data_IF_007195333758
#
_entry.id   IF_007195333758
#
_cell.length_a   1.000
_cell.length_b   1.000
_cell.length_c   1.000
_cell.angle_alpha   90.00
_cell.angle_beta   90.00
_cell.angle_gamma   90.00
#
_symmetry.space_group_name_H-M   'P 1'
#
loop_
_entity.id
_entity.type
_entity.pdbx_description
1 polymer ?
#
# COMPACT_ATOMS: atom_id res chain seq x y z
N UNK A 1 -6.97 -19.07 -40.53
CA UNK A 1 -8.00 -18.65 -39.61
C UNK A 1 -7.69 -17.43 -38.77
N UNK A 2 -6.89 -17.50 -38.04
CA UNK A 2 -6.66 -16.66 -37.04
C UNK A 2 -6.54 -14.47 -37.43
N UNK A 3 -5.93 -14.66 -38.62
CA UNK A 3 -5.75 -13.43 -38.87
C UNK A 3 -7.10 -13.10 -39.57
N UNK A 4 -7.95 -13.68 -39.99
CA UNK A 4 -9.36 -13.42 -40.58
C UNK A 4 -9.90 -13.27 -39.18
N UNK A 5 -10.18 -14.36 -38.58
CA UNK A 5 -11.09 -13.70 -37.36
C UNK A 5 -10.95 -12.48 -36.63
N UNK A 6 -9.54 -12.55 -36.30
CA UNK A 6 -9.02 -10.54 -36.13
C UNK A 6 -9.73 -9.52 -36.89
N UNK A 7 -9.80 -9.85 -37.89
CA UNK A 7 -10.46 -9.23 -38.72
C UNK A 7 -12.03 -8.52 -38.71
N UNK A 8 -12.33 -10.00 -38.77
CA UNK A 8 -14.13 -9.89 -38.42
C UNK A 8 -14.35 -9.17 -36.68
N UNK A 9 -13.54 -9.45 -36.06
CA UNK A 9 -13.43 -9.09 -34.53
C UNK A 9 -13.25 -7.06 -34.27
N UNK A 10 -12.55 -6.73 -35.23
CA UNK A 10 -12.21 -5.79 -35.60
C UNK A 10 -13.24 -4.71 -36.17
N UNK A 11 -14.16 -5.50 -37.21
CA UNK A 11 -15.17 -4.95 -37.74
C UNK A 11 -16.45 -5.08 -37.09
N UNK A 12 -16.66 -5.73 -35.76
CA UNK A 12 -17.41 -5.76 -35.25
C UNK A 12 -17.94 -4.19 -34.46
N UNK A 13 -19.36 -4.03 -34.58
CA UNK A 13 -19.70 -2.62 -34.22
C UNK A 13 -19.80 -2.13 -32.88
N UNK A 14 -19.40 -3.52 -31.68
CA UNK A 14 -19.36 -3.21 -30.43
C UNK A 14 -17.65 -3.26 -30.18
N UNK A 15 -16.71 -3.43 -30.95
CA UNK A 15 -15.22 -3.49 -30.58
C UNK A 15 -14.91 -2.36 -30.16
N UNK A 16 -14.12 -2.35 -28.80
CA UNK A 16 -13.78 -1.58 -28.07
C UNK A 16 -12.28 -1.68 -28.46
N UNK A 17 -11.17 -0.66 -28.48
CA UNK A 17 -10.14 -0.64 -27.73
C UNK A 17 -10.03 -0.78 -26.42
N UNK A 18 -9.22 -1.67 -25.94
CA UNK A 18 -9.02 -1.61 -24.24
C UNK A 18 -7.23 -1.23 -24.14
N UNK A 19 -7.31 -0.73 -22.79
CA UNK A 19 -5.94 -0.03 -22.30
C UNK A 19 -4.46 -0.76 -22.51
N UNK A 20 -4.99 -1.89 -22.94
CA UNK A 20 -3.38 -2.92 -23.33
C UNK A 20 -3.29 -2.39 -25.16
N UNK A 21 -4.47 -1.89 -25.85
CA UNK A 21 -4.62 -1.86 -27.36
C UNK A 21 -4.89 -2.82 -28.25
N UNK A 22 -5.73 -3.74 -27.60
CA UNK A 22 -6.15 -4.97 -27.92
C UNK A 22 -7.94 -4.98 -28.05
N UNK A 23 -8.45 -5.39 -29.45
CA UNK A 23 -10.05 -4.92 -29.59
C UNK A 23 -10.17 -6.46 -29.00
N UNK A 24 -11.78 -5.47 -28.17
CA UNK A 24 -12.30 -6.24 -27.40
C UNK A 24 -14.14 -6.06 -27.79
N UNK A 25 -14.74 -6.99 -27.16
CA UNK A 25 -16.22 -7.59 -27.21
C UNK A 25 -16.85 -7.50 -25.80
N UNK A 26 -18.15 -6.79 -25.92
CA UNK A 26 -18.87 -8.02 -25.01
C UNK A 26 -19.05 -9.42 -25.49
N UNK A 27 -18.91 -10.01 -24.28
CA UNK A 27 -19.26 -11.76 -24.32
C UNK A 27 -20.37 -11.78 -25.53
N UNK A 28 -21.94 -11.29 -24.88
CA UNK A 28 -22.83 -11.52 -25.90
C UNK A 28 -22.73 -11.35 -27.43
N UNK A 29 -21.79 -10.40 -27.75
CA UNK A 29 -21.32 -10.29 -29.10
C UNK A 29 -20.77 -11.45 -29.82
N UNK A 30 -19.80 -12.50 -28.84
CA UNK A 30 -18.96 -13.44 -29.21
C UNK A 30 -20.00 -14.50 -29.96
N UNK A 31 -20.58 -14.61 -29.66
CA UNK A 31 -21.98 -15.33 -31.40
C UNK A 31 -22.20 -14.64 -32.66
N UNK A 32 -22.31 -13.71 -32.63
CA UNK A 32 -22.30 -12.91 -34.24
C UNK A 32 -20.90 -13.11 -34.43
N UNK A 33 -20.10 -12.89 -34.05
CA UNK A 33 -18.42 -13.01 -34.59
C UNK A 33 -18.57 -14.55 -35.08
N UNK A 34 -18.61 -15.61 -34.37
CA UNK A 34 -18.65 -17.01 -33.74
C UNK A 34 -19.92 -17.34 -35.49
N UNK A 35 -20.34 -16.57 -35.62
CA UNK A 35 -21.70 -17.09 -37.07
C UNK A 35 -20.80 -16.12 -38.33
N UNK A 36 -20.74 -14.92 -38.05
CA UNK A 36 -20.14 -14.01 -39.24
C UNK A 36 -18.76 -15.33 -40.06
N UNK A 37 -18.26 -15.80 -38.83
CA UNK A 37 -17.15 -16.57 -39.25
C UNK A 37 -17.26 -18.05 -40.04
N UNK A 38 -18.35 -18.26 -39.52
CA UNK A 38 -19.18 -19.57 -40.15
C UNK A 38 -19.72 -19.43 -41.26
N UNK A 39 -19.76 -18.31 -41.58
CA UNK A 39 -20.76 -17.40 -43.34
C UNK A 39 -19.45 -17.18 -43.65
N UNK A 40 -18.30 -16.89 -43.29
CA UNK A 40 -16.98 -16.70 -44.47
C UNK A 40 -16.58 -17.65 -44.74
N UNK A 41 -17.03 -18.76 -44.15
CA UNK A 41 -15.84 -20.04 -44.22
C UNK A 41 -16.76 -20.67 -45.11
N UNK A 42 -17.93 -21.19 -44.72
CA UNK A 42 -19.10 -22.16 -45.30
C UNK A 42 -19.22 -23.52 -44.56
N UNK A 43 -18.41 -23.17 -43.69
CA UNK A 43 -18.29 -24.52 -43.09
C UNK A 43 -19.10 -23.77 -41.02
N UNK A 44 -19.74 -25.42 -40.96
CA UNK A 44 -20.51 -24.50 -38.99
C UNK A 44 -19.60 -24.90 -38.06
N UNK A 45 -18.66 -24.14 -37.87
CA UNK A 45 -17.80 -23.59 -36.67
C UNK A 45 -17.98 -24.51 -35.40
N UNK A 46 -19.04 -24.24 -34.73
CA UNK A 46 -20.07 -24.72 -33.69
C UNK A 46 -21.38 -25.06 -33.98
N UNK A 47 -21.44 -26.15 -33.40
CA UNK A 47 -23.07 -27.16 -33.75
C UNK A 47 -23.92 -26.08 -32.77
N UNK A 48 -24.90 -26.57 -33.11
CA UNK A 48 -25.83 -25.80 -32.49
C UNK A 48 -26.08 -26.09 -30.73
N UNK A 49 -25.48 -27.29 -30.36
CA UNK A 49 -25.29 -27.93 -28.76
C UNK A 49 -23.96 -26.81 -28.06
N UNK A 50 -22.99 -26.52 -28.99
CA UNK A 50 -22.21 -26.35 -28.32
C UNK A 50 -21.97 -24.98 -28.34
N UNK A 51 -22.99 -24.51 -29.09
CA UNK A 51 -23.45 -22.60 -29.07
C UNK A 51 -24.34 -22.51 -28.50
N UNK A 52 -25.30 -23.35 -27.89
CA UNK A 52 -26.09 -23.54 -26.36
C UNK A 52 -25.05 -23.26 -25.09
N UNK A 53 -23.97 -24.06 -25.08
CA UNK A 53 -23.12 -24.17 -24.23
C UNK A 53 -22.48 -22.94 -23.82
N UNK A 54 -21.81 -22.03 -25.51
CA UNK A 54 -21.68 -20.85 -25.28
C UNK A 54 -22.26 -19.77 -24.91
N UNK A 55 -23.33 -19.93 -25.23
CA UNK A 55 -24.56 -18.49 -24.72
C UNK A 55 -24.93 -19.19 -23.28
N UNK A 56 -24.60 -20.35 -22.24
CA UNK A 56 -24.62 -19.96 -21.15
C UNK A 56 -23.20 -19.86 -20.47
N UNK A 57 -22.72 -19.66 -21.15
CA UNK A 57 -21.45 -19.25 -19.98
C UNK A 57 -21.13 -17.59 -20.12
N UNK A 58 -21.75 -17.60 -21.13
CA UNK A 58 -22.01 -15.81 -21.68
C UNK A 58 -22.69 -15.30 -20.87
N UNK A 59 -24.10 -15.90 -20.65
CA UNK A 59 -25.04 -15.28 -19.49
C UNK A 59 -24.99 -15.45 -18.23
N UNK A 60 -23.68 -16.46 -17.70
CA UNK A 60 -23.54 -16.73 -16.13
C UNK A 60 -22.77 -15.70 -15.82
N UNK A 61 -22.14 -14.78 -16.74
CA UNK A 61 -21.09 -13.80 -16.63
C UNK A 61 -21.24 -12.38 -17.13
N UNK A 62 -22.22 -11.46 -16.79
CA UNK A 62 -22.76 -10.56 -17.77
C UNK A 62 -21.62 -9.33 -18.09
N UNK A 63 -21.39 -8.53 -18.85
CA UNK A 63 -20.28 -7.14 -18.72
C UNK A 63 -18.89 -7.86 -19.05
N UNK A 64 -18.65 -9.00 -19.25
CA UNK A 64 -17.25 -9.62 -19.10
C UNK A 64 -16.63 -9.34 -20.89
N UNK A 65 -15.98 -8.85 -20.79
CA UNK A 65 -15.35 -8.04 -22.37
C UNK A 65 -14.23 -9.52 -22.56
N UNK A 66 -14.41 -9.53 -23.80
CA UNK A 66 -13.34 -10.88 -24.08
C UNK A 66 -12.44 -10.23 -25.82
N UNK A 67 -11.05 -10.68 -25.46
CA UNK A 67 -10.46 -10.20 -26.23
C UNK A 67 -10.57 -11.33 -27.79
N UNK A 68 -9.98 -11.08 -28.75
CA UNK A 68 -9.70 -11.83 -30.21
C UNK A 68 -8.80 -13.24 -29.64
N UNK A 69 -7.42 -12.89 -28.79
CA UNK A 69 -6.68 -13.66 -28.18
C UNK A 69 -7.15 -15.03 -27.30
N UNK A 70 -8.24 -14.14 -26.18
CA UNK A 70 -9.00 -15.18 -25.20
C UNK A 70 -10.16 -15.87 -25.99
N UNK A 71 -11.00 -15.14 -27.39
CA UNK A 71 -12.06 -16.03 -28.03
C UNK A 71 -11.07 -17.13 -28.56
N UNK A 72 -10.06 -17.21 -29.41
CA UNK A 72 -9.64 -18.08 -30.02
C UNK A 72 -8.98 -19.64 -29.08
N UNK A 73 -8.27 -19.01 -27.87
CA UNK A 73 -8.34 -20.04 -26.96
C UNK A 73 -9.61 -20.67 -26.55
N UNK A 74 -10.99 -19.70 -26.42
CA UNK A 74 -12.13 -21.08 -25.97
C UNK A 74 -12.37 -21.76 -27.26
N UNK A 75 -11.88 -21.32 -28.63
CA UNK A 75 -12.76 -22.13 -29.68
C UNK A 75 -11.34 -23.23 -29.47
N UNK A 76 -10.21 -23.27 -29.48
CA UNK A 76 -8.78 -24.29 -29.26
C UNK A 76 -9.56 -25.23 -28.39
N UNK A 77 -10.22 -24.93 -27.01
CA UNK A 77 -10.62 -25.70 -26.05
C UNK A 77 -11.97 -25.90 -26.48
N UNK A 78 -12.93 -25.63 -27.00
CA UNK A 78 -13.96 -26.24 -27.01
C UNK A 78 -14.43 -27.44 -28.40
N UNK A 79 -13.11 -26.90 -29.44
CA UNK A 79 -12.82 -28.21 -30.26
C UNK A 79 -11.24 -28.56 -29.88
N UNK A 80 -10.66 -29.11 -29.61
CA UNK A 80 -9.48 -29.59 -29.78
C UNK A 80 -9.48 -29.69 -31.31
N UNK A 81 -8.60 -29.19 -32.08
CA UNK A 81 -8.37 -29.81 -33.23
C UNK A 81 -8.25 -31.40 -33.70
N UNK A 82 -9.08 -31.69 -33.54
CA UNK A 82 -8.48 -33.61 -33.43
C UNK A 82 -8.22 -33.73 -35.18
N UNK A 83 -7.39 -34.36 -35.13
CA UNK A 83 -7.40 -34.56 -36.76
C UNK A 83 -8.00 -35.62 -37.12
N UNK A 84 -9.42 -35.51 -37.20
CA UNK A 84 -10.82 -36.54 -37.66
C UNK A 84 -10.35 -36.57 -39.08
N UNK A 85 -8.84 -37.17 -39.80
CA UNK A 85 -7.90 -37.68 -40.64
C UNK A 85 -9.37 -38.52 -41.56
N UNK A 86 -10.44 -37.85 -42.34
CA UNK A 86 -11.60 -39.00 -42.80
C UNK A 86 -10.82 -40.40 -43.57
N UNK A 87 -9.82 -40.75 -43.38
CA UNK A 87 -9.22 -41.56 -44.11
C UNK A 87 -9.31 -42.86 -42.56
N UNK A 88 -9.14 -42.26 -41.14
CA UNK A 88 -8.72 -43.23 -40.75
C UNK A 88 -10.15 -44.15 -40.48
N UNK A 89 -11.58 -43.90 -40.64
CA UNK A 89 -12.41 -44.56 -40.54
C UNK A 89 -12.64 -45.86 -41.72
N UNK A 90 -11.70 -45.68 -42.74
CA UNK A 90 -11.85 -46.50 -44.17
C UNK A 90 -11.46 -47.95 -44.07
N UNK A 91 -10.08 -47.93 -43.37
CA UNK A 91 -9.38 -49.05 -43.39
C UNK A 91 -9.97 -50.46 -41.90
N UNK A 92 -10.77 -49.73 -41.24
CA UNK A 92 -10.49 -50.59 -39.73
C UNK A 92 -11.89 -51.89 -40.61
N UNK A 93 -12.36 -52.26 -41.68
CA UNK A 93 -13.57 -52.60 -42.00
C UNK A 93 -13.18 -53.59 -42.59
N UNK A 94 -11.91 -53.74 -43.44
CA UNK A 94 -11.06 -55.01 -44.12
C UNK A 94 -10.47 -56.57 -43.33
N UNK A 95 -10.74 -56.56 -42.67
CA UNK A 95 -9.69 -57.40 -41.98
C UNK A 95 -10.48 -58.99 -41.60
N UNK A 96 -11.46 -59.47 -41.56
CA UNK A 96 -12.25 -60.42 -41.25
C UNK A 96 -12.62 -61.68 -42.07
N UNK A 97 -12.57 -61.29 -43.52
CA UNK A 97 -12.77 -61.84 -44.30
C UNK A 97 -11.60 -62.97 -45.21
N UNK A 98 -10.68 -63.60 -44.39
CA UNK A 98 -10.09 -64.43 -44.93
C UNK A 98 -10.10 -65.91 -44.17
N UNK A 99 -10.63 -66.89 -43.98
CA UNK A 99 -10.43 -68.51 -44.01
C UNK A 99 -10.68 -69.04 -44.89
N UNK A 100 -10.06 -69.66 -45.48
CA UNK A 100 -9.86 -70.33 -47.07
C UNK A 100 -9.40 -72.21 -46.33
N UNK A 101 -10.15 -73.23 -46.77
CA UNK A 101 -10.54 -74.67 -46.61
C UNK A 101 -8.66 -75.18 -46.95
N UNK A 102 -9.03 -76.60 -46.27
CA UNK A 102 -7.67 -77.45 -46.79
C UNK A 102 -8.54 -78.51 -47.69
N UNK A 103 -7.75 -78.13 -48.76
CA UNK A 103 -8.37 -78.96 -50.33
C UNK A 103 -7.01 -80.38 -50.29
N UNK A 104 -7.47 -81.27 -50.70
CA UNK A 104 -7.14 -82.76 -50.35
C UNK A 104 -5.92 -83.23 -51.42
N UNK A 105 -5.15 -83.94 -50.48
CA UNK A 105 -3.62 -84.64 -51.17
C UNK A 105 -3.64 -85.69 -52.25
N UNK A 106 -4.00 -85.48 -53.31
CA UNK A 106 -3.66 -86.41 -54.56
C UNK A 106 -2.46 -87.48 -54.05
N UNK A 107 -2.20 -89.19 -54.21
CA UNK A 107 -2.19 -89.69 -54.05
C UNK A 107 -1.13 -90.08 -55.31
N UNK A 108 -0.23 -90.12 -55.57
CA UNK A 108 1.03 -90.38 -56.41
C UNK A 108 2.87 -91.20 -56.02
N UNK A 109 2.56 -92.54 -56.85
CA UNK A 109 3.96 -93.25 -56.82
C UNK A 109 4.38 -92.88 -58.26
N UNK A 110 6.04 -92.49 -58.68
CA UNK A 110 6.28 -92.58 -60.12
C UNK A 110 6.92 -91.60 -60.53
N UNK A 111 7.20 -90.19 -59.63
CA UNK A 111 8.10 -89.27 -60.20
C UNK A 111 9.52 -89.34 -59.35
N UNK A 112 10.65 -89.23 -60.14
CA UNK A 112 11.88 -89.19 -59.26
C UNK A 112 13.31 -88.50 -60.36
N UNK A 113 12.76 -87.38 -61.44
CA UNK A 113 14.05 -86.85 -61.43
C UNK A 113 13.49 -85.52 -61.83
N UNK A 114 12.05 -84.94 -61.99
CA UNK A 114 11.94 -83.76 -62.47
C UNK A 114 11.74 -83.21 -61.10
N UNK A 115 11.07 -83.90 -59.93
CA UNK A 115 10.73 -83.29 -58.94
C UNK A 115 11.81 -82.76 -57.83
N UNK A 116 13.04 -83.29 -58.02
CA UNK A 116 14.54 -82.59 -57.52
C UNK A 116 14.05 -81.31 -57.47
N UNK A 117 14.21 -80.77 -58.66
CA UNK A 117 14.43 -79.37 -59.25
C UNK A 117 13.28 -78.19 -58.64
N UNK A 118 11.95 -78.88 -58.59
CA UNK A 118 10.95 -77.70 -58.08
C UNK A 118 11.23 -78.38 -56.66
N UNK A 119 11.16 -79.42 -55.71
CA UNK A 119 11.29 -79.48 -54.32
C UNK A 119 12.45 -78.31 -53.94
N UNK A 120 13.91 -78.22 -55.19
CA UNK A 120 14.87 -77.57 -54.33
C UNK A 120 14.14 -75.71 -54.57
N UNK A 121 13.39 -75.68 -55.72
CA UNK A 121 12.64 -73.76 -55.70
C UNK A 121 12.12 -73.67 -54.62
N UNK A 122 11.01 -75.13 -54.38
CA UNK A 122 9.93 -74.94 -53.30
C UNK A 122 10.76 -75.27 -52.05
N UNK A 123 11.51 -75.27 -51.51
CA UNK A 123 12.91 -74.97 -50.38
C UNK A 123 13.40 -73.76 -50.68
N UNK A 124 13.71 -73.19 -51.27
CA UNK A 124 14.17 -71.77 -51.91
C UNK A 124 12.89 -71.16 -51.13
N UNK A 125 12.35 -70.88 -52.09
CA UNK A 125 10.97 -70.02 -51.67
C UNK A 125 10.19 -69.63 -50.19
N UNK A 126 10.55 -71.03 -49.75
CA UNK A 126 9.62 -71.67 -48.32
C UNK A 126 10.98 -70.71 -47.47
N UNK A 127 12.49 -70.65 -47.67
CA UNK A 127 12.77 -69.99 -46.92
C UNK A 127 13.06 -68.66 -46.77
N UNK A 128 13.06 -67.87 -48.21
CA UNK A 128 12.58 -66.99 -48.28
C UNK A 128 11.66 -66.22 -47.82
N UNK A 129 10.55 -67.04 -47.97
CA UNK A 129 9.06 -66.48 -47.03
C UNK A 129 9.19 -66.19 -45.42
N UNK A 130 10.80 -67.54 -45.23
CA UNK A 130 10.69 -67.40 -43.79
C UNK A 130 11.65 -66.43 -43.44
N UNK A 131 12.73 -66.02 -44.42
CA UNK A 131 13.53 -64.63 -44.25
C UNK A 131 12.74 -63.73 -43.97
N UNK A 132 12.26 -63.37 -44.92
CA UNK A 132 10.96 -61.88 -45.13
C UNK A 132 10.38 -61.67 -43.95
N UNK A 133 9.46 -63.34 -43.60
CA UNK A 133 8.54 -62.74 -42.25
C UNK A 133 9.80 -63.05 -41.49
N UNK A 134 10.89 -63.07 -40.80
CA UNK A 134 12.11 -62.70 -39.84
C UNK A 134 12.05 -61.25 -40.22
N UNK A 135 11.88 -60.65 -41.08
CA UNK A 135 13.00 -59.43 -41.34
C UNK A 135 11.86 -58.21 -40.96
N UNK A 136 10.18 -59.24 -41.14
CA UNK A 136 9.07 -58.30 -40.88
C UNK A 136 9.11 -58.02 -39.29
N UNK A 137 9.29 -59.25 -38.85
CA UNK A 137 8.77 -59.35 -37.42
C UNK A 137 10.02 -58.40 -36.38
N UNK A 138 11.29 -58.32 -36.87
CA UNK A 138 12.42 -58.12 -37.01
C UNK A 138 12.34 -56.15 -36.66
N UNK A 139 11.43 -55.91 -37.58
CA UNK A 139 11.55 -54.47 -37.93
C UNK A 139 10.36 -54.15 -37.51
N UNK A 140 9.14 -54.76 -37.19
CA UNK A 140 8.00 -54.74 -36.24
C UNK A 140 8.34 -54.11 -34.40
N UNK A 141 9.27 -55.19 -34.17
CA UNK A 141 10.28 -55.18 -32.90
C UNK A 141 10.48 -53.97 -32.68
N UNK A 142 11.79 -53.94 -33.82
CA UNK A 142 12.24 -52.27 -33.59
C UNK A 142 11.49 -51.34 -33.82
N UNK A 143 10.38 -50.87 -34.60
CA UNK A 143 9.48 -49.80 -34.55
C UNK A 143 8.57 -49.51 -32.89
N UNK A 144 8.11 -50.85 -32.75
CA UNK A 144 7.73 -51.05 -31.12
C UNK A 144 8.48 -50.49 -30.29
N UNK A 145 10.06 -50.78 -30.41
CA UNK A 145 10.93 -50.55 -29.26
C UNK A 145 10.78 -48.79 -29.43
N UNK A 146 11.17 -48.01 -30.71
CA UNK A 146 10.74 -46.76 -30.67
C UNK A 146 9.51 -46.01 -30.17
N UNK A 147 8.61 -46.69 -30.35
CA UNK A 147 7.54 -45.99 -30.50
C UNK A 147 7.60 -46.20 -28.73
N UNK A 148 8.12 -46.99 -27.47
CA UNK A 148 7.96 -46.95 -26.41
C UNK A 148 9.12 -45.97 -25.63
N UNK A 149 10.24 -45.94 -26.59
CA UNK A 149 11.09 -44.75 -26.01
C UNK A 149 10.31 -43.24 -26.25
N UNK A 150 9.34 -43.25 -27.35
CA UNK A 150 8.89 -41.96 -27.44
C UNK A 150 7.89 -42.03 -26.60
N UNK A 151 7.13 -42.72 -26.24
CA UNK A 151 5.78 -42.72 -24.90
C UNK A 151 6.59 -42.58 -23.83
N UNK A 152 7.82 -42.89 -23.63
CA UNK A 152 8.52 -42.49 -22.31
C UNK A 152 9.19 -41.18 -22.17
N UNK A 153 9.52 -40.90 -23.12
CA UNK A 153 9.99 -39.40 -24.08
C UNK A 153 8.85 -38.14 -23.38
N UNK A 154 7.74 -38.38 -24.45
CA UNK A 154 6.57 -37.37 -24.02
C UNK A 154 6.09 -37.53 -22.71
N UNK A 155 5.99 -38.33 -21.63
CA UNK A 155 5.53 -38.69 -20.32
C UNK A 155 6.83 -38.28 -19.90
N UNK A 156 7.86 -38.38 -19.62
CA UNK A 156 8.69 -37.19 -19.23
C UNK A 156 8.95 -35.46 -19.31
N UNK A 157 8.39 -35.28 -20.22
CA UNK A 157 8.15 -33.74 -20.90
C UNK A 157 7.10 -33.67 -20.46
N UNK A 158 5.77 -33.93 -20.46
CA UNK A 158 4.46 -33.62 -19.74
C UNK A 158 5.02 -33.46 -17.96
N UNK A 159 5.51 -34.56 -17.42
CA UNK A 159 6.13 -34.33 -16.06
C UNK A 159 6.46 -33.17 -16.09
N UNK A 160 7.87 -32.91 -16.59
CA UNK A 160 8.91 -31.86 -16.49
C UNK A 160 7.61 -30.10 -16.64
N UNK A 161 6.64 -30.75 -17.60
CA UNK A 161 5.99 -29.35 -17.71
C UNK A 161 4.80 -28.81 -16.55
N UNK A 162 4.15 -30.12 -16.04
CA UNK A 162 3.35 -30.59 -14.89
C UNK A 162 4.26 -29.49 -13.77
N UNK A 163 5.52 -30.05 -13.34
CA UNK A 163 6.34 -29.09 -12.03
C UNK A 163 6.50 -27.72 -12.48
N UNK A 164 6.60 -27.73 -13.59
CA UNK A 164 7.24 -26.53 -13.97
C UNK A 164 6.02 -24.97 -14.11
N UNK A 165 4.57 -25.95 -14.11
CA UNK A 165 3.17 -25.34 -13.66
C UNK A 165 3.27 -25.27 -12.37
N UNK A 166 3.81 -25.85 -11.53
CA UNK A 166 3.23 -26.02 -10.02
C UNK A 166 4.06 -24.54 -9.40
N UNK A 167 5.47 -24.81 -10.14
CA UNK A 167 6.55 -23.55 -9.83
C UNK A 167 5.96 -22.43 -10.23
N UNK A 168 5.59 -22.34 -11.02
CA UNK A 168 5.16 -21.03 -11.75
C UNK A 168 3.77 -20.60 -10.89
N UNK A 169 3.00 -21.57 -10.38
CA UNK A 169 1.74 -21.03 -9.48
C UNK A 169 2.60 -20.62 -8.04
N UNK A 170 3.30 -21.68 -7.62
CA UNK A 170 3.74 -21.21 -6.21
C UNK A 170 3.92 -20.06 -6.55
N UNK A 171 5.64 -19.70 -7.39
CA UNK A 171 6.13 -18.32 -6.64
C UNK A 171 4.98 -17.27 -7.73
N UNK A 172 4.36 -17.04 -8.38
CA UNK A 172 2.86 -15.92 -8.52
C UNK A 172 2.61 -15.62 -6.80
N UNK A 173 2.08 -17.21 -6.37
CA UNK A 173 1.59 -16.70 -5.06
C UNK A 173 2.18 -16.23 -3.89
N UNK A 174 3.98 -16.50 -3.73
CA UNK A 174 4.67 -16.07 -3.17
C UNK A 174 4.92 -14.25 -3.65
N UNK A 175 4.69 -13.77 -4.92
CA UNK A 175 4.65 -12.60 -5.42
C UNK A 175 3.01 -11.82 -4.81
N UNK A 176 1.87 -12.48 -5.07
CA UNK A 176 1.40 -11.91 -4.40
C UNK A 176 1.18 -11.43 -2.92
N UNK A 177 1.73 -12.33 -1.79
CA UNK A 177 1.74 -12.02 -0.47
C UNK A 177 2.82 -11.04 -0.51
N UNK A 178 3.89 -11.04 -1.20
CA UNK A 178 5.00 -9.82 -1.08
C UNK A 178 4.45 -8.83 -1.33
N UNK A 179 4.26 -8.41 -2.29
CA UNK A 179 3.18 -7.43 -2.72
C UNK A 179 1.80 -7.08 -1.41
N UNK A 180 1.47 -7.70 -1.02
CA UNK A 180 0.67 -7.71 -0.08
C UNK A 180 1.22 -7.15 1.25
N UNK A 181 2.48 -7.15 1.55
CA UNK A 181 3.40 -7.13 2.48
C UNK A 181 3.88 -5.61 2.58
N UNK A 182 4.29 -5.58 1.22
CA UNK A 182 4.84 -4.85 0.60
C UNK A 182 3.67 -3.14 0.69
N UNK A 183 2.50 -3.32 0.25
CA UNK A 183 1.59 -2.26 0.34
C UNK A 183 1.06 -1.59 2.33
N UNK A 184 1.29 -2.94 2.97
CA UNK A 184 1.41 -2.52 4.28
C UNK A 184 2.51 -1.85 4.92
N UNK A 185 3.91 -1.88 4.62
CA UNK A 185 4.63 -1.67 4.91
C UNK A 185 5.02 -0.39 4.38
N UNK A 186 4.18 -0.04 3.36
CA UNK A 186 4.25 1.57 2.67
C UNK A 186 2.82 2.40 3.61
N UNK A 187 1.84 1.72 3.83
CA UNK A 187 1.00 2.13 4.79
C UNK A 187 1.43 2.74 6.12
N UNK A 188 2.15 1.75 7.11
CA UNK A 188 2.61 2.23 7.88
C UNK A 188 3.76 3.14 7.66
N UNK A 189 4.61 3.44 7.17
CA UNK A 189 5.70 4.76 6.58
C UNK A 189 4.91 5.40 6.54
N UNK A 190 3.47 5.71 5.94
CA UNK A 190 2.97 7.08 5.76
C UNK A 190 2.75 6.76 6.95
N UNK A 191 2.16 6.33 7.82
CA UNK A 191 0.87 6.78 9.46
C UNK A 191 2.47 7.26 10.00
N UNK A 192 4.14 6.93 10.17
CA UNK A 192 5.16 6.89 11.25
C UNK A 192 5.68 8.42 10.32
N UNK A 193 5.29 8.71 9.06
CA UNK A 193 5.73 10.32 8.81
C UNK A 193 4.66 11.15 9.12
N UNK A 194 3.49 10.47 9.30
CA UNK A 194 2.24 11.56 9.65
C UNK A 194 2.71 12.15 11.21
N UNK A 195 3.10 11.12 12.07
CA UNK A 195 3.44 11.41 13.60
C UNK A 195 4.56 12.07 13.48
N UNK A 196 5.84 12.00 12.98
CA UNK A 196 6.89 13.07 12.81
C UNK A 196 6.91 14.00 12.25
N UNK A 197 5.71 14.45 10.90
CA UNK A 197 5.13 15.85 10.92
C UNK A 197 4.36 16.63 11.88
N UNK A 198 3.79 15.52 12.85
CA UNK A 198 3.14 16.14 13.78
C UNK A 198 3.97 16.48 15.32
N UNK A 199 4.94 15.65 15.64
CA UNK A 199 5.73 15.76 16.49
C UNK A 199 7.00 17.76 16.19
N UNK A 200 7.19 17.43 15.36
CA UNK A 200 7.79 18.43 14.05
C UNK A 200 7.32 19.99 14.81
N UNK A 201 5.76 20.07 14.36
CA UNK A 201 5.23 20.98 14.12
C UNK A 201 4.84 21.17 15.82
N UNK A 202 4.64 20.38 16.65
CA UNK A 202 4.46 20.55 18.32
C UNK A 202 5.99 21.34 18.89
N UNK A 203 6.54 20.95 17.96
CA UNK A 203 8.39 20.85 18.81
C UNK A 203 8.53 22.84 18.29
N UNK A 204 7.91 23.11 17.15
CA UNK A 204 8.09 23.91 16.63
C UNK A 204 7.22 25.19 17.63
N UNK A 205 6.12 24.70 18.17
CA UNK A 205 5.40 25.38 18.79
C UNK A 205 5.80 25.71 20.18
N UNK A 206 6.51 24.82 20.70
CA UNK A 206 7.13 24.93 22.11
C UNK A 206 8.22 25.98 22.17
N UNK A 207 9.12 25.96 20.88
CA UNK A 207 10.11 26.86 20.82
C UNK A 207 9.46 28.13 20.29
N UNK A 208 8.52 28.32 19.93
CA UNK A 208 7.64 29.57 19.53
C UNK A 208 7.62 30.11 21.17
N UNK A 209 6.87 29.84 22.00
CA UNK A 209 6.65 29.86 23.46
C UNK A 209 7.68 30.03 24.03
N UNK A 210 8.85 29.39 24.34
CA UNK A 210 10.03 29.64 24.96
C UNK A 210 10.66 30.94 23.97
N UNK A 211 11.19 31.24 23.00
CA UNK A 211 11.39 32.52 22.49
C UNK A 211 10.25 33.53 22.73
N UNK A 212 9.22 33.30 23.40
CA UNK A 212 8.06 34.81 23.86
C UNK A 212 8.74 34.72 25.45
N UNK A 213 8.77 33.80 26.14
CA UNK A 213 8.86 33.85 27.37
C UNK A 213 10.24 33.96 27.90
N UNK A 214 11.40 33.79 26.93
CA UNK A 214 12.66 34.70 26.54
C UNK A 214 12.69 36.26 26.24
N UNK A 215 12.07 36.83 25.95
CA UNK A 215 11.82 37.58 25.41
C UNK A 215 10.96 38.95 26.52
N UNK A 216 10.02 38.47 27.00
CA UNK A 216 9.36 38.56 28.32
C UNK A 216 10.33 38.49 29.27
N UNK A 217 11.09 37.96 29.93
CA UNK A 217 12.11 37.79 30.74
C UNK A 217 13.39 38.87 30.51
N UNK A 218 13.45 39.05 29.28
CA UNK A 218 14.46 40.45 28.99
C UNK A 218 14.00 41.88 29.24
N UNK A 219 12.82 41.72 28.55
CA UNK A 219 11.61 43.24 28.89
C UNK A 219 11.96 43.59 30.87
N UNK A 220 11.61 42.10 31.32
CA UNK A 220 11.25 42.17 32.80
C UNK A 220 12.99 42.78 32.95
N UNK A 221 14.07 42.32 32.79
CA UNK A 221 15.23 42.74 33.31
C UNK A 221 15.77 43.61 33.04
N UNK A 222 15.32 44.26 32.07
CA UNK A 222 15.32 46.19 31.42
C UNK A 222 14.10 46.65 32.12
N UNK A 223 13.52 46.31 32.19
CA UNK A 223 12.80 47.38 33.12
C UNK A 223 12.99 47.37 35.04
N UNK A 224 13.25 46.24 35.26
CA UNK A 224 13.93 45.81 37.20
C UNK A 224 15.25 47.06 37.11
N UNK A 225 16.20 47.04 35.51
CA UNK A 225 17.50 47.72 35.97
C UNK A 225 16.77 49.83 35.46
N UNK A 226 15.71 49.55 35.48
CA UNK A 226 15.42 51.34 35.10
C UNK A 226 14.99 51.53 36.84
N UNK A 227 14.51 50.39 36.88
CA UNK A 227 13.64 51.17 38.82
C UNK A 227 15.21 51.21 39.50
N UNK A 228 15.82 50.44 39.32
CA UNK A 228 17.53 50.45 39.72
C UNK A 228 17.97 51.93 40.05
N UNK A 229 17.46 52.36 38.57
CA UNK A 229 19.15 53.34 37.88
C UNK A 229 18.11 54.71 38.52
N UNK A 230 16.61 54.75 38.34
CA UNK A 230 15.87 55.60 39.12
C UNK A 230 16.15 55.96 40.57
N UNK A 231 15.70 54.37 41.08
CA UNK A 231 16.15 54.53 42.80
C UNK A 231 17.71 55.61 43.26
N UNK A 232 18.54 55.15 42.70
CA UNK A 232 19.45 55.58 42.77
C UNK A 232 20.02 56.73 42.82
N UNK A 233 19.28 57.40 41.25
CA UNK A 233 18.93 59.26 41.39
C UNK A 233 18.14 59.85 42.10
N UNK A 234 17.14 59.22 42.82
CA UNK A 234 16.16 59.68 44.25
C UNK A 234 17.09 59.83 45.05
N UNK A 235 17.88 58.66 45.56
CA UNK A 235 19.20 58.67 46.83
C UNK A 235 19.88 60.06 46.36
N UNK A 236 20.56 59.71 45.53
CA UNK A 236 21.35 61.21 45.33
C UNK A 236 20.25 62.41 45.24
N UNK A 237 19.31 62.50 44.74
CA UNK A 237 18.43 63.55 45.60
C UNK A 237 18.55 63.92 46.73
N UNK A 238 18.29 63.00 47.56
CA UNK A 238 17.64 62.98 48.87
C UNK A 238 19.07 62.68 49.66
N UNK A 239 19.83 62.79 48.78
CA UNK A 239 21.66 63.20 49.97
C UNK A 239 21.87 64.69 49.57
N UNK A 240 21.66 65.17 48.45
CA UNK A 240 22.23 66.29 48.34
C UNK A 240 20.92 67.36 49.05
N UNK A 241 19.60 66.68 48.92
CA UNK A 241 18.81 67.99 49.66
C UNK A 241 19.34 67.45 51.81
N UNK A 242 19.97 66.66 52.01
CA UNK A 242 20.00 66.32 53.35
C UNK A 242 21.00 67.28 54.17
N UNK A 243 22.22 67.33 52.49
CA UNK A 243 23.93 68.09 52.57
C UNK A 243 23.17 69.73 52.77
N UNK A 244 22.53 70.46 51.98
CA UNK A 244 21.32 71.36 51.93
C UNK A 244 20.73 71.62 53.21
N UNK A 245 20.46 70.95 53.78
CA UNK A 245 19.57 70.99 54.46
C UNK A 245 20.90 71.33 56.24
N UNK A 246 21.83 70.38 56.35
CA UNK A 246 22.56 70.44 57.19
C UNK A 246 22.71 71.72 57.31
N UNK A 247 23.12 72.33 56.31
CA UNK A 247 23.94 74.01 56.22
C UNK A 247 22.65 74.92 56.38
N UNK A 248 21.76 74.64 56.54
CA UNK A 248 20.74 75.34 57.15
C UNK A 248 20.44 75.49 58.15
N UNK A 249 20.33 74.08 58.98
CA UNK A 249 20.29 73.57 60.11
C UNK A 249 20.92 74.20 61.28
N UNK A 250 21.04 75.72 61.94
CA UNK A 250 21.80 76.02 62.67
C UNK A 250 20.79 75.60 63.99
N UNK A 251 21.57 75.38 64.98
CA UNK A 251 21.52 73.91 65.99
C UNK A 251 20.54 75.76 67.47
N UNK A 252 19.30 74.63 66.98
CA UNK A 252 17.83 75.32 67.42
C UNK A 252 17.38 74.79 68.71
N UNK A 253 18.35 74.45 69.41
CA UNK A 253 17.61 73.65 70.64
C UNK A 253 16.51 74.06 71.73
N UNK A 254 15.38 74.75 70.93
CA UNK A 254 14.07 75.50 72.16
C UNK A 254 12.48 74.73 71.42
N UNK A 255 11.87 74.70 72.00
CA UNK A 255 10.55 74.67 71.58
C UNK A 255 10.59 73.87 69.92
N UNK A 256 10.25 72.89 70.34
CA UNK A 256 9.28 71.77 69.29
C UNK A 256 7.94 72.05 70.12
N UNK A 257 6.61 73.16 69.57
CA UNK A 257 5.53 72.99 69.95
C UNK A 257 4.96 71.62 69.85
N UNK A 258 4.02 71.36 70.82
CA UNK A 258 3.09 70.48 71.01
C UNK A 258 2.38 70.24 69.84
N UNK A 259 2.02 69.10 68.92
CA UNK A 259 1.67 68.77 67.66
C UNK A 259 -0.08 69.34 68.27
N UNK A 260 -0.36 70.06 66.82
CA UNK A 260 -1.76 71.05 67.40
C UNK A 260 -2.87 70.50 67.24
N UNK A 261 -3.37 70.44 68.28
CA UNK A 261 -5.01 69.83 68.58
C UNK A 261 -5.93 69.33 67.50
N UNK A 262 -5.99 70.74 66.48
CA UNK A 262 -6.37 70.16 65.38
C UNK A 262 -6.12 68.99 64.26
N UNK A 263 -4.43 69.29 64.56
CA UNK A 263 -4.03 67.92 63.30
C UNK A 263 -4.46 66.95 63.95
N UNK A 264 -4.68 66.32 65.33
CA UNK A 264 -4.90 65.05 66.00
C UNK A 264 -6.47 64.81 65.68
N UNK A 265 -7.25 66.03 65.73
CA UNK A 265 -8.85 65.80 65.39
C UNK A 265 -8.89 65.49 63.87
N UNK A 266 -8.36 66.49 62.58
CA UNK A 266 -8.28 65.94 61.29
C UNK A 266 -7.69 64.64 61.30
N UNK A 267 -6.80 63.98 61.89
CA UNK A 267 -6.03 62.30 61.78
C UNK A 267 -7.52 61.85 62.16
N UNK A 268 -8.18 61.98 63.55
CA UNK A 268 -9.01 61.10 63.69
C UNK A 268 -10.61 61.25 62.59
N UNK A 269 -10.58 62.14 62.05
CA UNK A 269 -11.71 62.16 60.69
C UNK A 269 -11.23 61.43 59.71
N UNK A 270 -9.87 61.65 59.45
CA UNK A 270 -9.51 61.01 58.10
C UNK A 270 -9.43 59.31 58.45
N UNK A 271 -9.30 59.12 59.69
CA UNK A 271 -9.28 57.50 60.54
C UNK A 271 -10.68 56.90 60.03
N UNK A 272 -11.43 57.94 60.50
CA UNK A 272 -13.20 57.61 60.18
C UNK A 272 -13.48 56.80 59.12
N UNK A 273 -13.17 57.90 57.86
CA UNK A 273 -13.30 58.11 56.33
C UNK A 273 -12.06 56.88 56.10
N UNK A 274 -11.65 56.75 56.18
CA UNK A 274 -10.84 55.22 55.71
C UNK A 274 -11.50 54.11 55.99
N UNK A 275 -12.19 53.75 57.48
CA UNK A 275 -12.73 52.89 57.79
C UNK A 275 -14.30 52.47 57.35
N UNK A 276 -14.70 53.83 56.81
CA UNK A 276 -16.20 53.72 55.84
C UNK A 276 -15.63 53.09 54.18
N UNK A 277 -14.50 54.22 54.31
CA UNK A 277 -14.23 53.40 52.33
C UNK A 277 -14.08 51.64 52.45
N UNK A 278 -13.18 51.28 53.85
CA UNK A 278 -12.90 49.93 53.88
C UNK A 278 -13.90 49.26 53.96
N UNK A 279 -15.22 49.94 54.62
CA UNK A 279 -16.56 49.08 54.63
C UNK A 279 -17.00 49.10 53.53
N UNK A 280 -16.94 49.67 52.84
CA UNK A 280 -17.51 49.87 51.35
C UNK A 280 -16.83 49.01 50.80
N UNK A 281 -15.55 48.95 50.42
CA UNK A 281 -14.98 47.97 49.47
C UNK A 281 -15.32 46.62 49.65
N UNK A 282 -15.38 46.38 51.24
CA UNK A 282 -15.62 44.80 51.76
C UNK A 282 -17.23 44.71 50.85
N UNK A 283 -18.10 45.41 51.10
CA UNK A 283 -19.64 45.66 50.32
C UNK A 283 -19.44 45.19 48.92
N UNK A 284 -19.31 45.84 48.51
CA UNK A 284 -18.51 45.61 46.98
C UNK A 284 -17.30 44.19 46.56
N UNK A 285 -17.18 43.48 47.31
CA UNK A 285 -15.93 42.51 47.17
C UNK A 285 -17.32 41.26 47.51
N UNK A 286 -18.11 41.23 48.10
CA UNK A 286 -18.91 40.25 48.68
C UNK A 286 -20.09 40.47 47.18
N UNK A 287 -20.40 41.91 46.71
CA UNK A 287 -21.08 41.74 45.82
C UNK A 287 -20.80 41.38 44.03
N UNK A 288 -18.97 41.46 43.75
CA UNK A 288 -18.49 41.01 43.20
C UNK A 288 -18.52 39.49 43.36
N UNK A 289 -18.07 39.15 44.46
CA UNK A 289 -18.31 37.52 44.52
C UNK A 289 -19.24 36.29 44.15
N UNK A 290 -20.41 37.31 44.48
CA UNK A 290 -21.86 36.88 43.95
C UNK A 290 -21.66 36.97 42.95
N UNK A 291 -22.00 37.79 41.70
CA UNK A 291 -22.17 37.91 40.55
C UNK A 291 -20.72 37.12 39.95
N UNK A 292 -19.74 36.74 40.41
CA UNK A 292 -18.93 35.72 39.45
C UNK A 292 -19.14 34.19 40.10
N UNK A 293 -19.60 34.12 41.11
CA UNK A 293 -20.42 32.77 41.72
C UNK A 293 -21.93 32.56 40.34
N UNK A 294 -22.53 33.51 40.31
CA UNK A 294 -23.77 33.40 39.93
C UNK A 294 -23.63 33.20 38.13
N UNK A 295 -22.41 34.02 37.63
CA UNK A 295 -21.75 33.81 36.33
C UNK A 295 -21.30 32.26 36.19
N UNK A 296 -20.32 31.69 36.62
CA UNK A 296 -19.70 30.61 36.92
C UNK A 296 -20.81 29.54 37.15
N UNK A 297 -22.30 29.62 37.67
CA UNK A 297 -23.12 28.86 37.56
C UNK A 297 -23.81 28.99 36.26
N UNK A 298 -23.88 30.01 35.58
CA UNK A 298 -24.36 30.26 34.50
C UNK A 298 -23.63 29.29 33.25
N UNK A 299 -22.78 29.73 33.35
CA UNK A 299 -21.76 29.46 32.15
C UNK A 299 -21.08 28.06 32.16
N UNK A 300 -21.23 26.85 33.66
CA UNK A 300 -21.32 25.68 33.82
C UNK A 300 -22.66 25.28 33.25
N UNK A 301 -23.69 25.86 33.74
CA UNK A 301 -25.34 25.38 32.85
C UNK A 301 -25.41 25.72 31.54
N UNK A 302 -24.67 25.88 31.42
CA UNK A 302 -24.89 26.71 29.67
C UNK A 302 -24.13 25.48 28.59
N UNK A 303 -22.48 25.58 29.25
CA UNK A 303 -21.88 24.19 28.83
C UNK A 303 -22.43 22.63 29.00
N UNK A 304 -23.37 22.88 29.98
CA UNK A 304 -23.88 21.34 30.78
C UNK A 304 -25.04 20.60 29.55
N UNK A 305 -25.32 21.68 28.98
CA UNK A 305 -26.83 21.72 27.82
C UNK A 305 -26.32 21.36 26.40
N UNK A 306 -24.67 21.58 25.64
CA UNK A 306 -24.75 21.71 24.97
C UNK A 306 -23.85 20.38 23.77
N UNK A 307 -23.86 19.59 25.05
CA UNK A 307 -23.01 18.17 24.21
C UNK A 307 -23.71 16.83 23.58
N UNK A 308 -24.39 17.37 23.19
CA UNK A 308 -25.44 15.89 22.35
C UNK A 308 -25.98 16.20 20.69
N UNK A 309 -25.20 17.28 20.50
CA UNK A 309 -25.94 17.97 18.85
C UNK A 309 -24.93 18.32 18.04
N UNK A 310 -24.76 17.50 17.56
CA UNK A 310 -24.08 16.76 15.86
C UNK A 310 -22.84 17.87 15.44
N UNK A 311 -21.46 17.17 15.44
CA UNK A 311 -20.60 17.62 14.53
C UNK A 311 -20.59 18.35 12.69
N UNK A 312 -20.61 19.45 12.95
CA UNK A 312 -19.69 19.95 11.52
C UNK A 312 -19.23 21.30 11.73
N UNK A 313 -18.90 22.07 12.17
CA UNK A 313 -17.89 22.93 11.27
C UNK A 313 -16.72 23.56 11.69
N UNK A 314 -15.39 23.63 11.23
CA UNK A 314 -14.61 24.30 11.23
C UNK A 314 -14.57 26.15 11.62
N UNK A 315 -14.93 26.35 12.82
CA UNK A 315 -14.74 27.87 13.33
C UNK A 315 -13.59 28.27 13.77
N UNK A 316 -12.27 28.62 13.71
CA UNK A 316 -11.17 29.38 13.91
C UNK A 316 -12.07 30.44 15.18
N UNK A 317 -11.98 29.87 16.46
CA UNK A 317 -12.37 31.35 17.65
C UNK A 317 -11.20 31.80 18.81
N UNK A 318 -10.54 32.06 18.53
CA UNK A 318 -9.28 32.63 19.22
C UNK A 318 -9.93 32.66 20.98
N UNK A 319 -9.25 31.27 21.56
CA UNK A 319 -9.19 31.76 22.84
C UNK A 319 -8.02 32.71 23.41
N UNK A 320 -8.28 33.56 23.38
CA UNK A 320 -7.53 34.93 23.86
C UNK A 320 -7.56 34.00 25.59
N UNK A 321 -5.70 33.94 25.52
CA UNK A 321 -5.36 33.42 27.04
C UNK A 321 -5.46 34.79 27.93
N UNK A 322 -6.22 35.12 28.07
CA UNK A 322 -6.54 35.65 29.19
C UNK A 322 -6.18 35.24 30.36
N UNK A 323 -4.91 36.35 30.86
CA UNK A 323 -3.53 35.70 31.88
C UNK A 323 -4.27 35.07 33.17
N UNK A 324 -3.43 33.75 33.38
CA UNK A 324 -3.38 32.95 34.52
C UNK A 324 -3.03 34.15 35.86
N UNK A 325 -3.31 35.07 36.23
CA UNK A 325 -3.28 35.71 37.30
C UNK A 325 -2.66 34.74 38.20
N UNK A 326 -1.53 34.33 38.82
CA UNK A 326 -0.83 33.86 39.36
C UNK A 326 -1.20 34.68 40.53
N UNK A 327 -1.92 33.90 41.08
CA UNK A 327 -1.67 34.81 43.25
C UNK A 327 -0.41 33.79 43.42
N UNK A 328 -0.03 34.80 43.45
CA UNK A 328 1.31 34.89 44.44
C UNK A 328 0.47 34.79 46.06
N UNK A 329 0.68 33.65 46.53
CA UNK A 329 0.40 33.93 48.27
C UNK A 329 1.83 33.86 48.53
N UNK A 330 2.22 34.95 49.43
CA UNK A 330 3.18 35.04 50.11
C UNK A 330 3.04 34.19 51.44
N UNK A 331 2.46 33.47 51.55
CA UNK A 331 2.71 32.54 52.23
C UNK A 331 3.93 31.12 52.58
N UNK A 332 5.01 31.93 52.86
CA UNK A 332 6.31 30.54 52.87
C UNK A 332 5.82 29.29 53.93
N UNK A 333 5.60 28.49 53.13
CA UNK A 333 5.66 26.79 53.85
C UNK A 333 5.35 26.04 52.37
N UNK A 334 6.48 25.03 52.87
CA UNK A 334 5.91 23.64 52.05
C UNK A 334 6.67 23.70 50.52
N UNK A 335 7.61 23.38 49.94
CA UNK A 335 7.93 23.15 48.49
C UNK A 335 7.36 21.65 47.97
N UNK A 336 6.62 21.47 47.70
CA UNK A 336 5.43 20.64 46.79
C UNK A 336 5.26 20.57 45.46
N UNK A 337 7.00 20.83 44.73
CA UNK A 337 6.73 20.15 43.06
C UNK A 337 6.61 19.05 43.20
N UNK A 338 5.32 18.27 43.18
CA UNK A 338 4.55 17.18 42.82
C UNK A 338 3.39 17.02 41.62
N UNK A 339 4.25 16.82 40.44
CA UNK A 339 3.70 16.24 39.63
C UNK A 339 2.16 16.03 38.82
N UNK A 340 1.98 17.45 38.29
CA UNK A 340 0.04 17.54 37.42
C UNK A 340 0.79 16.89 35.95
N UNK A 341 1.66 16.57 35.43
CA UNK A 341 1.66 16.11 33.99
C UNK A 341 1.17 14.36 33.48
N UNK A 342 1.25 13.72 34.75
CA UNK A 342 1.23 12.41 34.05
C UNK A 342 -0.75 11.73 34.84
N UNK A 343 -1.65 12.86 34.24
CA UNK A 343 -2.83 12.16 34.21
C UNK A 343 -4.03 12.62 33.31
N UNK A 344 -3.18 12.75 31.90
CA UNK A 344 -4.35 12.12 30.86
C UNK A 344 -3.47 11.58 29.54
N UNK A 345 -3.12 9.89 30.00
CA UNK A 345 -3.08 8.55 29.09
C UNK A 345 -3.80 7.87 29.19
N UNK A 346 -4.77 7.63 30.05
CA UNK A 346 -5.56 6.29 30.34
C UNK A 346 -7.03 7.05 29.97
N UNK A 347 -7.14 7.01 27.84
CA UNK A 347 -9.05 6.60 28.08
C UNK A 347 -8.69 6.70 26.51
N UNK A 348 -8.30 5.80 25.52
CA UNK A 348 -8.91 5.38 24.45
C UNK A 348 -8.17 3.70 24.41
N UNK A 349 -9.89 2.70 24.74
CA UNK A 349 -9.05 1.65 24.87
C UNK A 349 -9.80 1.20 23.24
N UNK A 350 -8.63 0.38 22.57
CA UNK A 350 -9.21 -0.70 21.46
C UNK A 350 -8.46 -2.14 21.40
N UNK A 351 -9.18 -2.85 22.84
CA UNK A 351 -8.81 -4.00 22.70
C UNK A 351 -9.24 -4.95 21.41
N UNK A 352 -8.13 -5.12 20.86
CA UNK A 352 -8.17 -5.96 19.27
C UNK A 352 -7.90 -7.29 20.04
N UNK A 353 -8.54 -8.48 20.28
CA UNK A 353 -8.47 -9.96 20.80
C UNK A 353 -7.96 -10.84 19.69
N UNK A 354 -6.48 -10.74 19.41
CA UNK A 354 -6.35 -11.93 18.18
C UNK A 354 -6.12 -13.12 19.72
N UNK A 355 -7.34 -14.17 19.29
CA UNK A 355 -7.07 -15.06 20.27
C UNK A 355 -5.63 -16.32 19.45
N UNK A 356 -4.81 -16.53 20.61
CA UNK A 356 -3.96 -17.49 20.38
C UNK A 356 -4.59 -18.97 20.89
N UNK A 357 -5.39 -19.57 20.40
CA UNK A 357 -5.47 -20.74 21.10
C UNK A 357 -3.85 -21.62 21.31
N UNK A 358 -4.15 -22.19 22.37
CA UNK A 358 -3.33 -23.13 23.30
C UNK A 358 -2.58 -24.46 22.51
N UNK A 359 -2.25 -24.68 22.12
CA UNK A 359 -1.39 -26.20 22.39
C UNK A 359 -0.48 -26.44 22.53
N UNK A 360 -0.30 -27.50 23.79
CA UNK A 360 0.32 -27.72 25.11
C UNK A 360 0.64 -29.13 25.02
N UNK A 361 2.28 -29.18 24.94
CA UNK A 361 3.33 -30.70 24.49
C UNK A 361 4.29 -30.14 26.00
N UNK A 362 4.02 -31.55 26.82
CA UNK A 362 4.93 -31.47 27.49
C UNK A 362 6.60 -31.14 27.37
N UNK A 363 7.28 -30.66 28.24
CA UNK A 363 7.76 -31.53 29.40
C UNK A 363 8.77 -32.61 29.33
N UNK A 364 9.72 -32.12 28.53
CA UNK A 364 11.04 -32.93 28.17
C UNK A 364 12.55 -32.24 28.61
N UNK A 365 12.92 -32.49 29.57
CA UNK A 365 14.32 -31.09 30.25
C UNK A 365 15.51 -31.94 29.63
N UNK A 366 15.91 -30.65 28.70
CA UNK A 366 17.38 -31.09 28.24
C UNK A 366 18.07 -29.36 28.34
N UNK A 367 19.40 -29.23 28.98
CA UNK A 367 20.03 -27.92 29.02
C UNK A 367 19.89 -27.52 27.74
N UNK A 368 19.79 -26.36 28.06
CA UNK A 368 20.01 -25.29 26.40
C UNK A 368 21.18 -25.13 25.55
N UNK A 369 21.23 -25.45 24.69
CA UNK A 369 22.87 -24.91 23.77
C UNK A 369 22.59 -23.33 24.02
N UNK A 370 24.05 -23.34 24.41
CA UNK A 370 24.88 -22.15 24.31
C UNK A 370 24.71 -21.12 23.11
N UNK A 371 23.80 -20.78 22.51
CA UNK A 371 23.22 -19.87 21.52
C UNK A 371 25.21 -18.91 21.21
N UNK A 372 26.14 -19.50 20.76
CA UNK A 372 27.29 -18.82 20.31
C UNK A 372 26.98 -17.74 19.17
N UNK A 373 26.84 -16.76 19.29
CA UNK A 373 26.41 -15.78 18.48
C UNK A 373 27.88 -15.76 17.42
N UNK A 374 27.64 -16.63 16.41
CA UNK A 374 28.72 -16.47 15.72
C UNK A 374 28.67 -15.18 14.83
N UNK A 375 29.00 -13.96 14.91
CA UNK A 375 29.91 -13.17 14.30
C UNK A 375 30.03 -13.67 12.62
N UNK A 376 28.59 -13.85 11.71
CA UNK A 376 29.28 -14.00 10.45
C UNK A 376 29.29 -12.61 9.74
N UNK A 377 30.71 -12.30 9.93
CA UNK A 377 31.55 -11.66 9.23
C UNK A 377 30.98 -11.83 7.20
N UNK A 378 30.30 -11.32 7.08
CA UNK A 378 29.49 -10.88 5.02
C UNK A 378 30.26 -9.97 4.87
N UNK A 379 32.32 -10.98 4.25
CA UNK A 379 32.88 -10.59 4.13
C UNK A 379 32.57 -10.15 2.24
N UNK A 380 31.83 -9.26 2.05
CA UNK A 380 31.54 -8.95 0.22
C UNK A 380 32.66 -9.10 -0.52
N UNK A 381 32.81 -10.21 -1.23
CA UNK A 381 33.93 -10.87 -2.19
C UNK A 381 33.71 -10.20 -2.96
N UNK A 382 34.42 -9.32 -3.54
CA UNK A 382 34.74 -8.06 -4.32
C UNK A 382 34.92 -9.17 -6.05
N UNK A 383 33.90 -9.51 -6.65
CA UNK A 383 34.39 -10.36 -7.98
C UNK A 383 34.87 -9.48 -9.02
N UNK A 384 36.27 -9.22 -8.82
CA UNK A 384 36.49 -8.58 -10.36
C UNK A 384 36.35 -8.60 -11.66
N UNK A 385 35.04 -8.08 -11.92
CA UNK A 385 34.45 -8.48 -13.57
C UNK A 385 35.64 -6.82 -14.23
N UNK A 386 36.38 -7.51 -14.70
CA UNK A 386 37.38 -6.10 -15.12
C UNK A 386 37.13 -6.95 -16.38
N UNK A 387 36.41 -6.18 -17.61
CA UNK A 387 35.42 -6.05 -18.96
C UNK A 387 34.80 -5.37 -19.25
N UNK A 388 34.34 -3.94 -18.99
CA UNK A 388 33.43 -3.13 -19.40
C UNK A 388 34.36 -2.04 -20.18
N UNK A 389 34.30 -2.14 -21.54
CA UNK A 389 34.78 -0.98 -22.30
C UNK A 389 34.00 0.27 -22.65
N UNK A 390 34.56 1.61 -21.77
CA UNK A 390 33.73 2.64 -21.81
C UNK A 390 33.63 3.36 -23.11
N UNK A 391 32.49 2.90 -23.77
CA UNK A 391 32.40 3.78 -24.41
C UNK A 391 31.61 5.58 -23.94
N UNK A 392 32.37 6.79 -24.27
CA UNK A 392 31.20 7.65 -23.44
C UNK A 392 30.62 8.26 -24.13
N UNK A 393 29.07 8.07 -23.55
CA UNK A 393 27.73 9.19 -23.73
C UNK A 393 27.92 10.18 -23.67
N UNK A 394 28.38 11.32 -24.87
CA UNK A 394 27.95 12.57 -24.72
C UNK A 394 27.22 13.53 -24.28
N UNK A 395 26.66 13.91 -23.55
CA UNK A 395 25.34 14.59 -23.49
C UNK A 395 24.90 15.64 -24.32
N UNK A 396 25.58 15.97 -25.13
CA UNK A 396 25.02 17.49 -26.16
C UNK A 396 25.78 17.24 -27.26
N UNK A 397 24.68 16.51 -27.84
CA UNK A 397 24.68 16.16 -29.37
C UNK A 397 23.37 16.55 -29.56
N UNK A 398 22.74 17.09 -29.88
CA UNK A 398 20.81 16.69 -30.53
C UNK A 398 20.13 18.20 -30.94
N UNK A 399 20.67 19.13 -31.10
CA UNK A 399 19.70 20.44 -31.73
C UNK A 399 20.07 20.52 -33.01
N UNK A 400 18.89 20.12 -33.83
CA UNK A 400 19.29 20.85 -35.14
C UNK A 400 18.16 19.60 -36.01
N UNK A 401 16.92 20.48 -36.57
CA UNK A 401 16.04 19.13 -37.02
C UNK A 401 14.85 19.66 -37.67
N UNK A 402 14.77 21.40 -37.94
CA UNK A 402 13.71 21.84 -39.28
C UNK A 402 12.64 21.35 -39.15
N UNK A 403 11.61 22.25 -38.49
CA UNK A 403 10.11 22.40 -39.62
C UNK A 403 9.88 23.57 -38.92
N UNK A 404 10.20 24.26 -40.54
CA UNK A 404 9.72 25.82 -40.83
C UNK A 404 8.26 25.67 -41.74
N UNK A 405 7.74 27.08 -41.50
CA UNK A 405 6.23 27.46 -42.48
C UNK A 405 5.26 26.58 -41.34
N UNK A 406 3.47 27.32 -41.56
CA UNK A 406 3.40 28.49 -42.16
C UNK A 406 2.36 28.96 -40.81
N UNK A 407 1.52 29.89 -40.93
CA UNK A 407 2.00 31.37 -41.75
C UNK A 407 1.14 32.69 -40.88
N UNK A 408 1.31 33.81 -41.65
CA UNK A 408 0.44 35.30 -41.22
C UNK A 408 -1.17 34.95 -40.00
N UNK A 409 -0.86 35.37 -39.06
CA UNK A 409 -1.47 37.02 -39.25
C UNK A 409 -2.37 37.75 -39.05
N UNK A 410 -3.22 38.38 -37.97
CA UNK A 410 -3.70 39.76 -38.36
C UNK A 410 -3.57 40.53 -36.60
N UNK A 411 -3.29 41.75 -36.87
CA UNK A 411 -3.06 42.64 -35.33
C UNK A 411 -4.66 43.64 -35.47
N UNK A 412 -4.69 44.04 -33.86
CA UNK A 412 -5.00 44.96 -33.28
C UNK A 412 -6.59 45.15 -33.15
N UNK A 413 -6.79 46.64 -32.46
CA UNK A 413 -8.08 47.58 -32.34
C UNK A 413 -8.76 46.71 -31.62
N UNK A 414 -9.60 47.36 -30.26
CA UNK A 414 -9.52 48.96 -30.24
C UNK A 414 -9.99 48.91 -28.78
N UNK A 415 -9.77 49.99 -27.77
CA UNK A 415 -10.04 50.54 -26.93
C UNK A 415 -10.21 50.01 -25.53
#
# INVERSE_FOLDING_TARGET
MAARFQAIFNEHSQAVITASGESAIPAESLIDVVKSLSDTYGVEIMDSTELAQLNRIVKDAPGLQVTSSQSLQLLQRVRPWESDDPTRRLYSQHEQDSRHEPISEPDRGERHALDDTYYDACVYWKRQASDLRRQLSDAEATADTTIVEYECKVEKLSSKIDELQTELNTTKRQETDLRSREKRNMAQISDLEGEVGRLLHSLDVVRASNASVRKLYQEQCHISGKYRDELLRRDQVISALNEASADTMVPNDAILPPPSLSLQAELALVQVHLDEQTQQNLTLEETIDRMQFETAHATASVTDLSDDVSGNSTAATNRMLCADTIVVNDNEDELVLQTVISKRKERMGMSVSVGMSSISTADDGKPEPEVVWAEQDFSFEEASSKNRVAVPIDPYSGLNGAFSSLSAAHPQLVA
#
